data_IF_762338772420
#
_entry.id   IF_762338772420
#
_cell.length_a   1.000
_cell.length_b   1.000
_cell.length_c   1.000
_cell.angle_alpha   90.00
_cell.angle_beta   90.00
_cell.angle_gamma   90.00
#
_symmetry.space_group_name_H-M   'P 1'
#
loop_
_entity.id
_entity.type
_entity.pdbx_description
1 polymer ?
#
# COMPACT_ATOMS: atom_id res chain seq x y z
N UNK A 1 7.70 18.79 3.32
CA UNK A 1 7.72 20.23 2.56
C UNK A 1 5.78 20.27 3.11
N UNK A 2 5.33 21.75 3.37
CA UNK A 2 4.41 22.36 3.16
C UNK A 2 4.14 23.04 2.28
N UNK A 3 3.15 22.85 1.28
CA UNK A 3 2.19 23.34 0.34
C UNK A 3 1.05 24.17 0.49
N UNK A 4 1.03 25.42 -0.42
CA UNK A 4 -0.65 25.95 -0.46
C UNK A 4 -0.64 25.71 -1.79
N UNK A 5 -1.97 25.25 -2.14
CA UNK A 5 -2.32 24.61 -3.75
C UNK A 5 -3.76 25.40 -3.81
N UNK A 6 -4.84 25.80 -4.77
CA UNK A 6 -5.52 25.71 -4.99
C UNK A 6 -5.94 24.73 -6.00
N UNK A 7 -7.42 24.27 -5.56
CA UNK A 7 -7.95 22.78 -5.91
C UNK A 7 -8.23 22.74 -8.23
N UNK A 8 -8.17 24.34 -7.95
CA UNK A 8 -8.94 24.47 -9.41
C UNK A 8 -8.43 25.82 -9.71
N UNK A 9 -8.04 26.06 -10.85
CA UNK A 9 -7.69 27.18 -11.05
C UNK A 9 -8.38 28.64 -11.35
N UNK A 10 -9.78 27.99 -11.49
CA UNK A 10 -10.94 28.45 -11.27
C UNK A 10 -11.65 28.59 -10.34
N UNK A 11 -11.31 28.11 -9.05
CA UNK A 11 -12.38 27.42 -7.75
C UNK A 11 -11.05 28.08 -6.90
N UNK A 12 -12.00 29.25 -5.64
CA UNK A 12 -11.42 30.10 -5.25
C UNK A 12 -11.31 29.03 -3.68
N UNK A 13 -11.14 27.78 -4.02
CA UNK A 13 -11.01 26.87 -2.96
C UNK A 13 -9.75 26.18 -2.83
N UNK A 14 -9.08 26.75 -1.44
CA UNK A 14 -7.28 26.87 -1.19
C UNK A 14 -7.17 25.23 -0.57
N UNK A 15 -6.68 24.60 -0.64
CA UNK A 15 -5.70 23.17 0.28
C UNK A 15 -4.90 23.73 0.54
N UNK A 16 -3.97 22.71 2.13
CA UNK A 16 -2.99 23.04 2.60
C UNK A 16 -2.69 21.48 2.20
N UNK A 17 -1.51 21.51 1.71
CA UNK A 17 -0.87 19.91 1.71
C UNK A 17 0.40 19.98 2.52
N UNK A 18 0.46 18.79 3.02
CA UNK A 18 2.02 18.77 4.09
C UNK A 18 2.38 17.17 3.29
N UNK A 19 3.66 16.81 3.38
CA UNK A 19 4.61 15.97 3.40
C UNK A 19 4.99 15.29 4.91
N UNK A 20 4.83 14.47 5.48
CA UNK A 20 5.01 14.06 6.64
C UNK A 20 6.13 12.88 6.36
N UNK A 21 7.35 13.04 7.22
CA UNK A 21 8.00 11.85 7.78
C UNK A 21 7.54 10.99 8.59
N UNK A 22 7.05 9.59 8.35
CA UNK A 22 7.01 8.35 9.39
C UNK A 22 7.79 7.30 9.25
N UNK A 23 8.43 7.11 10.21
CA UNK A 23 9.03 5.55 10.44
C UNK A 23 7.92 4.52 10.18
N UNK A 24 8.41 3.51 9.37
CA UNK A 24 7.64 2.31 9.26
C UNK A 24 8.43 1.34 9.76
N UNK A 25 8.39 0.49 10.45
CA UNK A 25 8.71 -0.34 11.30
C UNK A 25 9.19 -1.82 10.74
N UNK A 26 10.38 -2.00 10.33
CA UNK A 26 10.76 -3.45 9.62
C UNK A 26 9.91 -4.86 10.22
N UNK A 27 9.28 -5.47 9.64
CA UNK A 27 8.99 -7.09 10.26
C UNK A 27 10.53 -7.53 9.98
N UNK A 28 10.94 -7.91 11.22
CA UNK A 28 11.77 -9.03 11.11
C UNK A 28 11.61 -10.21 10.25
N UNK A 29 11.28 -10.52 8.83
CA UNK A 29 11.53 -12.52 8.22
C UNK A 29 12.51 -12.57 8.58
N UNK A 30 13.51 -12.66 9.16
CA UNK A 30 15.03 -13.34 9.57
C UNK A 30 15.98 -12.12 9.11
N UNK A 31 15.96 -11.30 8.58
CA UNK A 31 16.69 -10.08 8.12
C UNK A 31 17.79 -9.42 9.28
N UNK A 32 18.96 -9.69 9.10
CA UNK A 32 19.67 -9.25 10.28
C UNK A 32 19.80 -7.63 10.11
N UNK A 33 19.24 -7.10 9.20
CA UNK A 33 19.18 -5.76 9.43
C UNK A 33 17.98 -5.10 9.80
N UNK A 34 17.62 -4.70 10.86
CA UNK A 34 16.08 -3.71 11.33
C UNK A 34 16.63 -2.07 11.18
N UNK A 35 16.48 -1.86 9.97
CA UNK A 35 17.03 -0.43 9.59
C UNK A 35 15.37 -0.11 9.31
N UNK A 36 15.16 1.06 10.27
CA UNK A 36 13.87 1.99 10.39
C UNK A 36 13.85 2.20 9.10
N UNK A 37 12.77 2.13 8.16
CA UNK A 37 12.40 2.86 7.14
C UNK A 37 11.79 4.45 7.46
N UNK A 38 12.17 5.21 6.38
CA UNK A 38 11.23 6.46 6.10
C UNK A 38 10.50 6.30 5.22
N UNK A 39 9.32 6.78 5.35
CA UNK A 39 8.12 6.86 4.35
C UNK A 39 7.79 8.41 4.29
N UNK A 40 7.88 9.02 3.27
CA UNK A 40 6.64 10.63 2.83
C UNK A 40 5.39 10.11 2.55
N UNK A 41 4.57 10.34 3.68
CA UNK A 41 3.05 10.52 3.53
C UNK A 41 2.61 11.98 3.53
N UNK A 42 1.30 11.84 2.52
CA UNK A 42 0.73 13.53 2.22
C UNK A 42 -0.08 13.56 3.23
N UNK A 43 -0.60 14.78 3.75
CA UNK A 43 -1.68 15.22 4.57
C UNK A 43 -2.34 16.34 3.57
N UNK A 44 -3.44 16.50 3.24
CA UNK A 44 -3.97 17.43 2.29
C UNK A 44 -5.35 17.99 3.15
N UNK A 45 -5.53 19.01 3.30
CA UNK A 45 -7.10 19.50 3.68
C UNK A 45 -7.59 20.94 3.21
N UNK A 46 -8.62 20.77 2.92
CA UNK A 46 -9.38 21.98 2.24
C UNK A 46 -10.16 22.76 3.82
N UNK A 47 -10.30 22.02 4.80
CA UNK A 47 -10.75 22.36 6.19
C UNK A 47 -10.41 23.62 6.65
N UNK A 48 -11.19 24.65 6.47
CA UNK A 48 -10.60 26.34 7.14
C UNK A 48 -9.42 25.65 8.58
N UNK A 49 -10.34 25.37 9.20
CA UNK A 49 -9.80 25.37 10.66
C UNK A 49 -8.81 24.22 11.15
N UNK A 50 -8.72 23.25 9.85
CA UNK A 50 -7.32 22.46 9.87
C UNK A 50 -6.58 23.23 9.64
N UNK A 51 -6.26 23.74 8.26
CA UNK A 51 -6.12 24.32 7.23
C UNK A 51 -4.64 25.65 8.63
N UNK A 52 -6.20 26.26 9.08
CA UNK A 52 -5.19 27.20 10.35
C UNK A 52 -3.91 26.65 11.09
N UNK A 53 -4.36 25.43 11.44
CA UNK A 53 -2.97 24.98 12.37
C UNK A 53 -2.03 24.38 11.33
N UNK A 54 -2.56 23.92 10.07
CA UNK A 54 -1.34 23.44 9.74
C UNK A 54 -0.81 24.20 8.72
N UNK A 55 -1.17 25.51 8.60
CA UNK A 55 0.04 26.70 7.92
C UNK A 55 1.02 27.10 9.02
N UNK A 56 1.32 26.92 10.01
CA UNK A 56 2.43 27.15 11.25
C UNK A 56 3.65 26.18 10.73
N UNK A 57 2.82 24.92 10.48
CA UNK A 57 4.00 23.91 10.56
C UNK A 57 5.13 24.48 9.80
N UNK A 58 6.16 24.04 10.51
CA UNK A 58 7.75 24.04 9.80
C UNK A 58 8.34 21.94 9.77
N UNK A 59 9.33 22.47 8.81
CA UNK A 59 10.02 21.84 8.60
C UNK A 59 10.57 21.48 10.07
N UNK A 60 11.20 19.76 10.92
CA UNK A 60 11.18 19.54 11.84
C UNK A 60 10.50 19.38 13.15
N UNK A 61 9.18 20.29 13.12
CA UNK A 61 8.36 20.15 13.79
C UNK A 61 7.71 18.63 13.72
N UNK A 62 7.17 18.05 15.09
CA UNK A 62 6.28 16.89 15.39
C UNK A 62 5.33 17.33 15.34
N UNK A 63 4.34 16.40 14.75
CA UNK A 63 3.08 16.50 14.29
C UNK A 63 2.18 15.34 14.50
N UNK A 64 1.30 15.13 15.24
CA UNK A 64 0.34 14.26 15.08
C UNK A 64 -1.47 14.67 14.36
N UNK A 65 -1.20 13.82 13.59
CA UNK A 65 -2.58 13.66 12.35
C UNK A 65 -3.16 12.24 12.71
N UNK A 66 -4.63 12.41 12.76
CA UNK A 66 -5.52 12.10 12.42
C UNK A 66 -6.76 12.16 11.91
N UNK A 67 -6.36 10.67 11.06
CA UNK A 67 -7.76 11.31 9.78
C UNK A 67 -8.37 9.65 9.10
N UNK A 68 -8.79 9.91 7.89
CA UNK A 68 -9.26 8.98 6.94
C UNK A 68 -8.52 9.03 5.92
N UNK A 69 -7.80 8.03 5.14
CA UNK A 69 -7.05 7.61 3.60
C UNK A 69 -8.25 7.84 2.76
N UNK A 70 -7.92 8.90 2.34
CA UNK A 70 -8.52 8.79 0.60
C UNK A 70 -7.24 8.43 -0.35
N UNK A 71 -8.39 8.50 -1.70
CA UNK A 71 -7.82 7.45 -2.91
C UNK A 71 -8.27 8.50 -3.53
N UNK A 72 -7.57 8.36 -4.49
CA UNK A 72 -8.07 9.26 -6.08
C UNK A 72 -7.17 8.48 -7.27
N UNK A 73 -7.90 8.78 -8.58
CA UNK A 73 -7.19 8.61 -9.63
C UNK A 73 -7.31 9.54 -10.24
N UNK A 74 -6.14 10.12 -11.18
CA UNK A 74 -6.48 10.90 -11.84
C UNK A 74 -5.81 10.43 -13.13
N UNK A 75 -5.60 11.52 -14.00
CA UNK A 75 -4.51 11.52 -15.20
C UNK A 75 -3.31 12.35 -15.02
N UNK A 76 -2.42 11.87 -15.31
CA UNK A 76 -1.10 11.95 -15.53
C UNK A 76 -0.15 11.99 -16.98
N UNK A 77 0.36 13.62 -17.16
CA UNK A 77 0.59 13.67 -18.31
C UNK A 77 2.20 12.88 -18.02
N UNK A 78 2.51 11.98 -19.29
CA UNK A 78 3.96 11.46 -19.62
C UNK A 78 3.88 11.96 -21.38
N UNK A 79 5.20 12.99 -21.13
CA UNK A 79 5.65 13.38 -22.78
C UNK A 79 7.21 12.72 -23.01
N UNK A 80 7.01 12.19 -24.16
CA UNK A 80 7.86 11.73 -25.00
C UNK A 80 8.67 12.56 -25.36
N UNK A 81 10.49 11.86 -24.58
CA UNK A 81 11.40 12.75 -24.84
C UNK A 81 11.84 12.57 -26.39
N UNK A 82 11.78 11.69 -27.14
CA UNK A 82 11.98 11.85 -28.60
C UNK A 82 10.71 12.95 -29.47
N UNK A 83 10.13 12.91 -29.49
CA UNK A 83 8.62 13.08 -30.97
C UNK A 83 8.28 14.41 -29.97
N UNK A 84 8.33 14.56 -28.60
CA UNK A 84 7.14 16.08 -27.85
C UNK A 84 5.82 15.49 -27.90
N UNK A 85 5.28 14.09 -27.99
CA UNK A 85 4.02 13.86 -27.94
C UNK A 85 3.96 13.82 -26.23
N UNK A 86 2.60 14.43 -25.92
CA UNK A 86 1.96 14.08 -24.47
C UNK A 86 1.00 13.01 -24.39
N UNK A 87 1.06 11.93 -23.59
CA UNK A 87 0.06 11.18 -23.56
C UNK A 87 -0.56 10.91 -22.31
N UNK A 88 -1.67 10.76 -22.24
CA UNK A 88 -2.03 10.45 -20.73
C UNK A 88 -2.22 8.91 -19.89
N UNK A 89 -1.58 8.91 -18.71
CA UNK A 89 -1.71 7.45 -17.87
C UNK A 89 -2.17 7.71 -16.84
N UNK A 90 -3.21 6.41 -16.28
CA UNK A 90 -4.01 6.64 -15.32
C UNK A 90 -3.05 6.55 -14.06
N UNK A 91 -2.53 7.35 -13.21
CA UNK A 91 -2.12 7.37 -12.14
C UNK A 91 -3.19 7.48 -10.88
N UNK A 92 -2.40 7.06 -9.82
CA UNK A 92 -3.23 6.61 -8.25
C UNK A 92 -2.55 7.46 -7.70
N UNK A 93 -3.46 8.67 -6.44
CA UNK A 93 -2.93 8.63 -5.10
C UNK A 93 -3.88 8.27 -4.01
N UNK A 94 -2.88 8.22 -2.72
CA UNK A 94 -3.51 8.10 -1.72
C UNK A 94 -2.77 8.99 -0.30
N UNK A 95 -3.52 9.88 0.47
CA UNK A 95 -3.37 10.83 1.42
C UNK A 95 -4.39 10.81 2.42
N UNK A 96 -3.96 11.19 3.77
CA UNK A 96 -4.33 10.96 4.79
C UNK A 96 -5.09 12.45 4.92
N UNK A 97 -6.42 12.44 5.05
CA UNK A 97 -7.42 13.76 5.19
C UNK A 97 -7.83 14.06 6.53
N UNK A 98 -7.13 15.22 6.96
CA UNK A 98 -6.79 14.95 8.72
C UNK A 98 -8.30 15.52 9.29
N UNK A 99 -8.99 14.31 10.00
CA UNK A 99 -10.07 14.93 10.92
C UNK A 99 -9.61 15.65 12.34
N UNK A 100 -8.75 15.99 12.45
CA UNK A 100 -7.52 16.00 13.76
C UNK A 100 -6.00 16.61 13.59
N UNK A 101 -5.58 17.20 14.01
CA UNK A 101 -4.03 17.41 13.99
C UNK A 101 -3.67 18.44 15.39
N UNK A 102 -2.31 17.68 15.63
CA UNK A 102 -1.85 18.79 16.52
C UNK A 102 -0.02 18.66 16.69
N UNK A 103 -0.05 19.86 16.92
CA UNK A 103 1.48 20.33 17.30
C UNK A 103 1.84 19.49 18.19
N UNK A 104 2.53 18.91 18.20
CA UNK A 104 3.14 18.07 19.46
C UNK A 104 4.54 18.47 19.88
N UNK A 105 5.75 18.46 19.18
CA UNK A 105 6.73 19.73 19.81
C UNK A 105 7.23 20.76 18.14
N UNK A 106 8.18 21.78 19.02
CA UNK A 106 8.11 22.66 17.79
C UNK A 106 9.79 23.10 17.67
N UNK A 107 10.46 23.87 17.01
CA UNK A 107 11.61 24.31 16.92
C UNK A 107 12.60 23.26 16.87
N UNK A 108 12.30 22.46 16.53
CA UNK A 108 13.45 21.38 15.98
C UNK A 108 13.83 21.45 14.89
N UNK A 109 15.45 20.87 14.48
CA UNK A 109 16.26 20.62 13.49
C UNK A 109 15.33 19.58 12.62
N UNK A 110 15.66 19.41 11.28
CA UNK A 110 14.97 18.10 10.70
C UNK A 110 15.95 17.48 11.12
N UNK A 111 17.19 17.13 11.66
CA UNK A 111 17.62 16.01 12.35
C UNK A 111 17.19 15.72 13.81
N UNK A 112 16.77 16.74 14.58
CA UNK A 112 16.47 16.75 16.13
C UNK A 112 15.04 16.17 15.78
N UNK A 113 14.22 16.30 15.05
CA UNK A 113 12.75 15.82 14.71
C UNK A 113 13.04 14.03 14.06
N UNK A 114 13.65 13.83 13.51
CA UNK A 114 13.77 12.77 13.08
C UNK A 114 14.31 12.00 14.40
N UNK A 115 15.29 12.36 15.15
CA UNK A 115 15.68 11.46 16.08
C UNK A 115 14.73 11.28 17.27
N UNK A 116 14.01 12.19 17.94
CA UNK A 116 12.40 12.11 18.03
C UNK A 116 11.49 11.40 17.93
N UNK A 117 11.40 11.18 16.46
CA UNK A 117 10.47 10.10 15.45
C UNK A 117 10.70 8.88 15.39
N UNK A 118 12.10 8.53 16.10
CA UNK A 118 12.96 7.61 16.12
C UNK A 118 12.32 6.93 17.25
N UNK A 119 12.40 7.56 18.58
CA UNK A 119 12.30 6.86 19.76
C UNK A 119 10.63 6.42 19.98
N UNK A 120 9.65 6.99 19.16
CA UNK A 120 8.32 6.74 19.19
C UNK A 120 8.02 6.08 17.82
N UNK A 121 8.84 5.35 17.02
CA UNK A 121 8.78 4.74 16.00
C UNK A 121 7.19 3.65 15.65
N UNK A 122 7.10 3.18 17.04
CA UNK A 122 5.96 2.34 16.78
C UNK A 122 4.95 2.82 16.49
N UNK A 123 4.67 4.27 17.16
CA UNK A 123 3.17 5.22 17.15
C UNK A 123 3.34 5.89 16.32
N UNK A 124 4.39 6.39 15.34
CA UNK A 124 4.80 7.35 14.42
C UNK A 124 3.90 6.81 12.88
N UNK A 125 3.37 6.09 12.74
CA UNK A 125 3.02 5.12 11.52
C UNK A 125 1.69 3.70 11.32
N UNK A 126 0.55 4.03 11.99
CA UNK A 126 -0.67 2.79 11.96
C UNK A 126 -1.82 3.52 11.06
N UNK A 127 -2.56 2.52 10.82
CA UNK A 127 -3.50 2.40 9.78
C UNK A 127 -4.72 1.27 10.60
N UNK A 128 -5.73 1.38 10.56
CA UNK A 128 -7.23 0.78 10.75
C UNK A 128 -7.85 0.79 9.91
N UNK A 129 -8.48 -0.36 9.09
CA UNK A 129 -9.61 -0.30 8.13
C UNK A 129 -10.73 -1.38 8.17
N UNK A 130 -11.40 -1.42 7.99
CA UNK A 130 -12.62 -2.27 7.71
C UNK A 130 -12.58 -1.82 5.73
N UNK A 131 -12.92 -3.19 4.99
CA UNK A 131 -13.38 -2.83 3.91
C UNK A 131 -13.65 -4.42 2.81
N UNK A 132 -14.45 -3.94 1.76
CA UNK A 132 -14.52 -5.19 0.84
C UNK A 132 -13.64 -5.78 0.19
N UNK A 133 -12.77 -6.93 -0.38
CA UNK A 133 -12.02 -6.95 -1.45
C UNK A 133 -12.12 -6.81 -2.96
N UNK A 134 -12.01 -5.86 -3.56
CA UNK A 134 -12.27 -6.01 -4.86
C UNK A 134 -12.37 -7.05 -5.94
N UNK A 135 -11.61 -7.60 -5.41
CA UNK A 135 -10.93 -9.22 -6.04
C UNK A 135 -9.87 -10.32 -5.23
N UNK A 136 -9.50 -11.26 -5.44
CA UNK A 136 -9.16 -12.28 -5.50
C UNK A 136 -7.79 -11.78 -5.21
N UNK A 137 -6.91 -11.75 -3.99
CA UNK A 137 -5.83 -11.59 -3.81
C UNK A 137 -4.99 -11.95 -5.19
N UNK A 138 -3.94 -11.07 -5.46
CA UNK A 138 -2.44 -11.62 -7.06
C UNK A 138 -1.59 -12.37 -5.67
N UNK A 139 -0.88 -13.16 -6.22
CA UNK A 139 -0.01 -13.88 -5.30
C UNK A 139 1.14 -13.96 -6.04
N UNK A 140 2.32 -13.75 -5.43
CA UNK A 140 3.63 -14.06 -6.10
C UNK A 140 5.17 -14.34 -4.42
N UNK A 141 5.97 -14.95 -5.00
CA UNK A 141 6.97 -14.99 -4.56
C UNK A 141 7.79 -13.82 -4.94
N UNK A 142 8.92 -13.48 -4.29
CA UNK A 142 9.60 -12.27 -4.25
C UNK A 142 11.01 -13.40 -4.72
N UNK A 143 11.59 -12.98 -6.43
CA UNK A 143 12.36 -13.47 -6.98
C UNK A 143 13.75 -13.93 -5.97
N UNK A 144 14.08 -13.05 -5.52
CA UNK A 144 15.60 -12.83 -4.87
C UNK A 144 15.40 -13.57 -3.61
N UNK A 145 14.20 -13.22 -2.68
CA UNK A 145 14.39 -13.92 -1.21
C UNK A 145 13.10 -15.22 -1.25
N UNK A 146 12.57 -15.50 -2.18
CA UNK A 146 11.69 -15.99 -1.98
C UNK A 146 10.34 -15.73 -1.04
N UNK A 147 10.18 -14.36 -0.27
CA UNK A 147 9.01 -14.38 0.46
C UNK A 147 7.81 -14.05 -0.34
N UNK A 148 6.81 -14.73 0.29
CA UNK A 148 5.50 -14.73 -0.25
C UNK A 148 4.94 -12.80 -0.52
N UNK A 149 4.48 -12.61 -1.21
CA UNK A 149 3.98 -11.63 -1.28
C UNK A 149 2.57 -11.71 -2.06
N UNK A 150 1.56 -11.19 -1.09
CA UNK A 150 0.14 -11.10 -2.00
C UNK A 150 -0.92 -9.11 -1.34
N UNK A 151 -1.63 -9.25 -3.12
CA UNK A 151 -1.09 -7.33 -3.46
C UNK A 151 -3.16 -7.55 -3.29
N UNK A 152 -3.87 -7.00 -3.00
CA UNK A 152 -5.50 -6.80 -3.28
C UNK A 152 -5.58 -5.09 -2.99
N UNK A 153 -6.92 -5.04 -3.55
CA UNK A 153 -7.39 -3.50 -3.59
C UNK A 153 -8.91 -4.17 -2.45
N UNK A 154 -8.68 -2.85 -1.38
CA UNK A 154 -9.93 -3.04 -0.76
C UNK A 154 -10.90 -1.89 -1.24
N UNK A 155 -12.44 -1.74 -1.21
CA UNK A 155 -13.53 -0.94 -0.89
C UNK A 155 -13.81 -0.76 0.31
N UNK A 156 -13.37 0.63 1.10
CA UNK A 156 -14.03 1.49 2.14
C UNK A 156 -14.98 2.22 1.82
N UNK A 157 -15.83 2.40 2.40
CA UNK A 157 -17.07 3.53 2.74
C UNK A 157 -16.82 4.29 3.63
N UNK A 158 -16.32 5.59 3.24
CA UNK A 158 -16.22 6.43 4.41
C UNK A 158 -16.99 6.89 5.50
N UNK A 159 -17.05 6.56 6.54
CA UNK A 159 -18.28 7.42 7.26
C UNK A 159 -18.40 9.12 7.39
N UNK A 160 -17.33 9.11 7.11
CA UNK A 160 -16.60 11.40 7.01
C UNK A 160 -17.07 11.74 5.67
N UNK A 161 -17.76 12.97 5.36
CA UNK A 161 -17.77 13.71 4.12
C UNK A 161 -16.46 14.08 4.08
N UNK A 162 -15.99 14.18 3.16
CA UNK A 162 -14.74 15.35 3.28
C UNK A 162 -15.43 16.25 2.53
N UNK A 163 -14.98 17.50 2.82
CA UNK A 163 -16.02 19.23 2.34
C UNK A 163 -15.54 19.29 0.68
N UNK A 164 -14.39 18.54 0.48
CA UNK A 164 -14.22 18.90 -0.88
C UNK A 164 -14.85 17.50 -1.90
N UNK A 165 -15.24 16.64 -1.59
CA UNK A 165 -15.99 15.70 -2.16
C UNK A 165 -17.51 16.59 -3.15
N UNK A 166 -16.76 16.72 -4.24
CA UNK A 166 -17.91 18.05 -4.89
C UNK A 166 -19.22 16.55 -5.45
N UNK A 167 -18.52 14.99 -5.15
CA UNK A 167 -19.57 14.01 -5.92
C UNK A 167 -19.88 13.01 -4.31
N UNK A 168 -21.15 12.37 -4.45
CA UNK A 168 -21.62 11.80 -3.14
C UNK A 168 -21.00 10.64 -2.82
N UNK A 169 -20.21 10.23 -3.51
CA UNK A 169 -18.70 8.94 -3.56
C UNK A 169 -18.22 9.37 -2.47
N UNK A 170 -18.01 8.34 -1.56
CA UNK A 170 -17.49 8.19 -0.42
C UNK A 170 -16.47 6.88 -0.19
N UNK A 171 -16.68 6.10 -1.50
CA UNK A 171 -15.99 5.22 -1.81
C UNK A 171 -14.30 5.08 -1.84
N UNK A 172 -12.99 4.96 -1.28
CA UNK A 172 -11.88 5.02 -1.52
C UNK A 172 -11.37 3.64 -1.68
N UNK A 173 -10.49 3.30 -2.14
CA UNK A 173 -9.58 1.80 -2.82
C UNK A 173 -7.84 1.93 -2.64
N UNK A 174 -7.91 1.74 -1.58
CA UNK A 174 -6.57 1.38 -0.85
C UNK A 174 -6.24 0.30 -1.04
N UNK A 175 -4.61 0.16 -1.57
CA UNK A 175 -3.97 -1.00 -2.13
C UNK A 175 -3.47 -1.79 -0.79
N UNK A 176 -3.70 -2.86 -0.31
CA UNK A 176 -3.23 -3.34 0.50
C UNK A 176 -2.16 -4.60 0.33
N UNK A 177 -0.94 -4.54 0.68
CA UNK A 177 0.48 -5.38 0.34
C UNK A 177 1.09 -6.31 1.25
N UNK A 178 0.91 -7.51 1.81
CA UNK A 178 0.73 -8.25 2.71
C UNK A 178 2.12 -9.04 2.40
N UNK A 179 3.36 -9.56 3.01
CA UNK A 179 4.78 -10.32 3.13
C UNK A 179 4.64 -11.66 4.04
N UNK A 180 5.14 -12.73 3.51
CA UNK A 180 5.43 -13.67 4.28
C UNK A 180 3.97 -14.18 4.76
N UNK A 181 4.26 -15.26 5.63
CA UNK A 181 2.89 -15.50 6.31
C UNK A 181 1.31 -15.04 6.31
N UNK A 182 1.51 -13.67 6.21
CA UNK A 182 -0.14 -13.01 6.20
C UNK A 182 -0.22 -13.15 4.05
N UNK A 183 0.97 -12.96 3.90
CA UNK A 183 0.54 -13.03 2.15
C UNK A 183 -0.11 -14.27 2.17
N UNK A 184 0.62 -15.43 2.22
CA UNK A 184 0.02 -16.69 2.19
C UNK A 184 -1.65 -17.10 2.75
N UNK A 185 -1.46 -16.65 3.59
CA UNK A 185 -3.09 -16.46 4.56
C UNK A 185 -4.19 -15.52 3.97
N UNK A 186 -3.38 -14.04 3.36
CA UNK A 186 -4.80 -13.48 2.72
C UNK A 186 -5.29 -14.11 1.09
N UNK A 187 -4.18 -14.79 0.52
CA UNK A 187 -4.12 -15.28 -0.78
C UNK A 187 -5.47 -16.26 -0.51
N UNK A 188 -5.27 -16.89 0.62
CA UNK A 188 -5.99 -18.53 1.03
C UNK A 188 -7.09 -18.04 1.37
N UNK A 189 -7.58 -16.82 2.21
CA UNK A 189 -8.25 -16.82 3.16
C UNK A 189 -9.37 -15.89 1.76
N UNK A 190 -8.76 -14.60 1.38
CA UNK A 190 -9.38 -13.52 0.70
C UNK A 190 -10.08 -14.04 -0.49
N UNK A 191 -11.50 -13.90 -0.71
CA UNK A 191 -12.56 -13.89 -2.40
C UNK A 191 -12.85 -12.73 -2.21
N UNK A 192 -13.05 -12.34 -3.78
CA UNK A 192 -13.89 -11.44 -4.11
C UNK A 192 -15.57 -11.25 -2.87
N UNK A 193 -15.48 -9.65 -2.87
CA UNK A 193 -16.33 -9.10 -2.29
C UNK A 193 -16.36 -9.82 -0.53
N UNK A 194 -15.43 -10.53 -0.14
CA UNK A 194 -15.10 -10.78 1.25
C UNK A 194 -14.55 -9.67 2.14
N UNK A 195 -15.39 -9.12 3.36
CA UNK A 195 -15.27 -8.32 4.63
C UNK A 195 -13.60 -8.75 5.22
N UNK A 196 -12.80 -7.92 5.13
CA UNK A 196 -11.70 -7.95 5.80
C UNK A 196 -11.25 -6.86 6.53
N UNK A 197 -10.83 -6.80 8.04
CA UNK A 197 -10.41 -6.16 8.68
C UNK A 197 -8.63 -5.64 8.75
N UNK A 198 -8.29 -4.70 8.64
CA UNK A 198 -6.61 -5.12 8.33
C UNK A 198 -5.90 -3.81 9.45
N UNK A 199 -5.03 -4.41 9.97
CA UNK A 199 -4.13 -3.19 10.84
C UNK A 199 -2.87 -3.17 10.72
N UNK A 200 -2.43 -2.30 10.37
CA UNK A 200 -1.25 -2.36 9.69
C UNK A 200 -0.42 -0.54 9.58
N UNK A 201 0.73 -0.44 8.51
CA UNK A 201 1.13 0.72 8.55
C UNK A 201 0.93 1.35 6.76
N UNK A 202 1.22 2.46 6.62
CA UNK A 202 1.12 2.91 5.50
C UNK A 202 2.88 2.98 4.71
N UNK A 203 2.85 2.40 3.69
CA UNK A 203 4.13 2.35 2.88
C UNK A 203 4.07 3.26 1.30
N UNK A 204 5.21 3.83 1.56
CA UNK A 204 5.55 4.37 0.25
C UNK A 204 6.19 4.15 -0.65
N UNK A 205 5.73 3.05 -1.76
CA UNK A 205 6.77 2.52 -2.54
C UNK A 205 7.33 3.39 -3.67
N UNK A 206 8.55 3.63 -4.39
CA UNK A 206 8.76 4.06 -5.33
C UNK A 206 8.72 2.51 -6.38
N UNK A 207 8.47 3.19 -7.74
CA UNK A 207 8.86 2.08 -8.97
C UNK A 207 8.98 2.53 -10.42
N UNK A 208 9.85 1.71 -11.22
CA UNK A 208 10.11 2.52 -12.64
C UNK A 208 8.41 1.98 -13.29
N UNK A 209 7.61 2.55 -14.09
CA UNK A 209 7.28 2.50 -15.57
C UNK A 209 7.44 2.82 -16.61
N UNK A 210 7.13 1.90 -17.22
CA UNK A 210 7.25 2.03 -18.99
C UNK A 210 6.08 2.09 -19.71
N UNK A 211 5.88 3.32 -20.58
CA UNK A 211 4.95 3.11 -21.60
C UNK A 211 5.75 3.56 -22.97
N UNK A 212 4.90 2.72 -23.92
CA UNK A 212 4.94 2.87 -25.18
C UNK A 212 4.56 4.07 -25.81
N UNK A 213 5.44 4.98 -26.60
CA UNK A 213 4.62 6.10 -27.11
C UNK A 213 3.98 5.75 -28.17
N UNK A 214 2.47 6.40 -28.37
CA UNK A 214 1.70 6.13 -29.06
C UNK A 214 1.62 6.71 -30.60
N UNK A 215 2.50 7.49 -30.64
CA UNK A 215 3.04 8.62 -31.70
C UNK A 215 4.35 7.98 -32.51
N UNK A 216 5.53 7.92 -31.97
CA UNK A 216 6.60 6.95 -32.50
C UNK A 216 7.57 5.80 -32.01
N UNK A 217 6.13 5.27 -31.04
CA UNK A 217 6.55 3.86 -30.12
C UNK A 217 7.73 3.80 -29.77
N UNK A 218 8.22 4.89 -29.18
CA UNK A 218 9.82 5.45 -28.60
C UNK A 218 9.11 4.96 -27.05
N UNK A 219 10.15 3.63 -26.42
CA UNK A 219 9.79 3.77 -24.90
C UNK A 219 10.16 4.89 -23.81
N UNK A 220 9.46 5.08 -23.17
CA UNK A 220 9.24 6.31 -21.88
C UNK A 220 9.27 5.50 -20.48
N UNK A 221 10.30 5.72 -20.13
CA UNK A 221 10.50 5.25 -19.08
C UNK A 221 10.10 6.53 -17.49
N UNK A 222 9.49 5.80 -16.67
CA UNK A 222 8.71 7.39 -15.49
C UNK A 222 8.61 6.32 -13.67
N UNK A 223 9.50 8.05 -13.16
CA UNK A 223 9.17 6.93 -11.61
C UNK A 223 8.04 7.60 -11.19
N UNK A 224 7.77 6.60 -10.36
CA UNK A 224 6.10 6.88 -9.98
C UNK A 224 6.09 5.90 -8.70
N UNK A 225 5.08 6.50 -7.98
CA UNK A 225 4.92 5.61 -6.53
C UNK A 225 3.72 5.37 -6.35
N UNK A 226 3.06 4.71 -5.36
CA UNK A 226 2.12 3.73 -4.61
C UNK A 226 2.47 3.98 -3.10
N UNK A 227 1.67 4.53 -2.62
CA UNK A 227 1.19 3.88 -1.00
C UNK A 227 0.35 3.34 -0.83
N UNK A 228 0.69 2.07 -0.09
CA UNK A 228 0.04 0.97 0.26
C UNK A 228 -0.09 0.93 1.50
N UNK A 229 -1.27 0.27 1.49
CA UNK A 229 -1.47 -0.46 3.47
C UNK A 229 -0.45 -1.73 3.70
N UNK A 230 0.06 -1.80 4.68
CA UNK A 230 1.31 -3.22 5.02
C UNK A 230 0.52 -3.39 6.11
N UNK A 231 -0.06 -4.86 6.57
CA UNK A 231 -0.35 -5.64 7.27
C UNK A 231 0.32 -6.16 8.18
N UNK A 232 -0.01 -5.51 9.49
CA UNK A 232 0.45 -6.60 10.89
C UNK A 232 -0.43 -7.87 11.15
N UNK A 233 -2.13 -7.43 10.60
CA UNK A 233 -2.51 -8.38 11.14
C UNK A 233 -3.51 -8.40 10.22
N UNK A 234 -4.63 -9.39 9.61
CA UNK A 234 -5.62 -9.56 8.58
C UNK A 234 -6.62 -10.07 9.68
N UNK A 235 -7.82 -9.61 9.97
CA UNK A 235 -9.00 -10.88 10.23
C UNK A 235 -9.96 -10.72 8.84
N UNK A 236 -9.89 -11.78 9.08
CA UNK A 236 -10.68 -12.56 7.72
C UNK A 236 -12.81 -12.30 7.91
N UNK A 237 -13.38 -11.91 7.61
CA UNK A 237 -14.63 -11.54 8.03
C UNK A 237 -15.66 -12.50 7.41
N UNK A 238 -16.70 -12.13 6.95
CA UNK A 238 -17.82 -12.54 5.89
C UNK A 238 -17.18 -12.70 4.51
N UNK A 239 -17.69 -13.34 4.42
CA UNK A 239 -17.81 -13.42 2.80
C UNK A 239 -15.90 -14.63 2.24
N UNK A 240 -15.28 -14.27 3.80
CA UNK A 240 -13.96 -14.84 3.63
C UNK A 240 -13.84 -16.10 3.76
N UNK A 241 -12.58 -17.31 3.14
CA UNK A 241 -12.31 -18.64 4.20
C UNK A 241 -12.11 -18.10 5.82
N UNK A 242 -12.41 -19.27 6.64
CA UNK A 242 -12.32 -18.74 8.25
C UNK A 242 -10.42 -19.74 8.09
N UNK A 243 -10.16 -19.16 9.32
CA UNK A 243 -8.37 -19.40 9.80
C UNK A 243 -8.35 -21.04 9.70
N UNK A 244 -9.24 -22.07 10.13
CA UNK A 244 -9.11 -23.59 10.11
C UNK A 244 -9.51 -24.06 8.35
N UNK A 245 -10.65 -23.16 8.07
CA UNK A 245 -10.38 -23.61 6.52
C UNK A 245 -8.74 -23.01 5.59
N UNK A 246 -8.14 -22.16 5.81
CA UNK A 246 -7.14 -22.22 5.52
C UNK A 246 -5.81 -23.07 5.70
N UNK A 247 -6.30 -23.38 7.20
CA UNK A 247 -5.09 -24.41 7.66
C UNK A 247 -5.54 -25.80 6.79
N UNK A 248 -6.90 -26.20 6.46
CA UNK A 248 -6.82 -27.36 5.89
C UNK A 248 -6.20 -27.50 4.31
N UNK A 249 -6.84 -26.11 3.99
CA UNK A 249 -5.67 -26.23 2.36
C UNK A 249 -4.72 -25.72 2.31
N UNK A 250 -4.15 -25.62 3.51
CA UNK A 250 -2.22 -25.50 3.08
C UNK A 250 -1.55 -26.78 3.37
N UNK A 251 -2.62 -27.70 4.27
CA UNK A 251 -2.51 -29.32 4.56
C UNK A 251 -2.30 -29.96 3.12
N UNK A 252 -3.37 -30.05 2.60
CA UNK A 252 -3.68 -30.54 1.16
C UNK A 252 -2.55 -29.79 0.31
N UNK A 253 -2.42 -28.72 -0.07
CA UNK A 253 -1.07 -28.17 -0.93
C UNK A 253 0.32 -28.96 -0.51
N UNK A 254 0.55 -28.40 0.90
CA UNK A 254 1.57 -29.71 1.42
C UNK A 254 1.42 -30.95 1.19
N UNK A 255 0.43 -32.08 1.10
CA UNK A 255 0.55 -33.10 0.78
C UNK A 255 0.78 -33.39 -1.03
N UNK A 256 -0.19 -32.79 -1.62
CA UNK A 256 0.06 -32.69 -2.95
C UNK A 256 1.56 -32.27 -3.46
N UNK A 257 2.11 -31.35 -2.86
CA UNK A 257 3.54 -31.04 -3.49
C UNK A 257 4.50 -32.31 -2.81
N UNK A 258 4.40 -32.77 -1.93
CA UNK A 258 4.89 -34.19 -1.49
C UNK A 258 4.59 -35.12 -2.09
N UNK A 259 3.80 -35.37 -2.51
CA UNK A 259 3.06 -36.56 -3.65
C UNK A 259 4.19 -36.15 -4.78
N UNK A 260 4.00 -35.14 -5.94
CA UNK A 260 4.23 -35.05 -6.91
C UNK A 260 6.00 -34.73 -6.85
N UNK A 261 6.74 -34.43 -6.20
CA UNK A 261 7.96 -34.11 -5.11
C UNK A 261 8.78 -35.94 -5.49
N UNK A 262 7.74 -36.83 -5.16
CA UNK A 262 7.69 -38.36 -4.98
C UNK A 262 7.83 -38.75 -6.41
N UNK A 263 6.69 -38.53 -7.07
CA UNK A 263 6.38 -39.16 -8.40
C UNK A 263 7.80 -38.25 -9.25
N UNK A 264 8.46 -37.07 -9.12
CA UNK A 264 9.58 -36.96 -9.93
C UNK A 264 10.48 -37.68 -9.70
N UNK A 265 10.89 -37.49 -8.19
CA UNK A 265 11.75 -39.07 -7.76
C UNK A 265 11.62 -39.86 -8.45
N UNK A 266 10.59 -40.44 -8.26
CA UNK A 266 10.44 -41.91 -9.11
C UNK A 266 10.74 -42.52 -10.76
N UNK A 267 10.71 -41.19 -11.36
CA UNK A 267 10.28 -40.51 -12.73
C UNK A 267 12.30 -40.55 -13.13
N UNK A 268 12.80 -39.68 -11.96
CA UNK A 268 13.89 -39.72 -12.41
C UNK A 268 14.96 -40.54 -11.82
N UNK A 269 14.12 -41.91 -11.19
CA UNK A 269 15.33 -43.21 -11.03
C UNK A 269 14.78 -44.14 -12.06
N UNK A 270 14.43 -43.81 -13.40
CA UNK A 270 14.01 -44.69 -14.19
C UNK A 270 12.98 -45.57 -14.20
N UNK A 271 11.57 -44.98 -13.26
CA UNK A 271 10.61 -46.10 -13.04
C UNK A 271 9.66 -45.26 -14.00
N UNK A 272 8.69 -45.79 -14.78
CA UNK A 272 7.39 -45.26 -15.08
C UNK A 272 6.42 -44.28 -14.00
N UNK A 273 5.30 -43.63 -14.90
CA UNK A 273 4.41 -42.81 -14.15
C UNK A 273 3.52 -44.23 -12.98
N UNK A 274 3.31 -45.43 -13.89
CA UNK A 274 3.01 -46.43 -13.33
C UNK A 274 3.61 -47.56 -12.29
N UNK A 275 5.21 -47.10 -11.66
CA UNK A 275 5.67 -48.16 -10.99
C UNK A 275 6.40 -48.75 -11.39
N UNK A 276 6.32 -49.44 -12.80
CA UNK A 276 6.81 -50.15 -13.34
C UNK A 276 8.20 -50.15 -14.04
N UNK A 277 9.18 -50.54 -13.42
CA UNK A 277 10.62 -50.67 -14.40
C UNK A 277 10.30 -50.79 -15.88
N UNK A 278 10.89 -49.96 -16.85
CA UNK A 278 10.84 -50.11 -18.23
C UNK A 278 12.32 -50.92 -18.39
N UNK A 279 12.22 -52.34 -18.56
CA UNK A 279 12.70 -53.05 -19.25
C UNK A 279 13.39 -52.72 -20.74
#
# INVERSE_FOLDING_TARGET
ELRVSTIDPGSRLLRVLASLTVIRGIRDFGAKDQRMKLDQLVTMSGNEKIMAFMKDWRKGDIVSVRGTLITNDYNKPCTCAECGNTQFYKGYSAYVYPLYTRLVAQGYTPEQGLAELRRNAEVSNRVTVIGKACSKPAFHKHERSGTPISSYIIDIERKYRVKEDLDSNRHDFPAVKSYGEIAVNDYLAIEEDGLVFVDGQLQVRNYDRTFICEQCGAEIKKKDNVTEIVPYSTEYLTGCHSMADVMEIREQIKEQEELQATQEMFVARGYGADGVSAE
#
